data_IF_922426579415
#
_entry.id   IF_922426579415
#
_cell.length_a   1.000
_cell.length_b   1.000
_cell.length_c   1.000
_cell.angle_alpha   90.00
_cell.angle_beta   90.00
_cell.angle_gamma   90.00
#
_symmetry.space_group_name_H-M   'P 1'
#
loop_
_entity.id
_entity.type
_entity.pdbx_description
1 polymer ?
#
# COMPACT_ATOMS: atom_id res chain seq x y z
N UNK A 1 -10.06 -8.72 -4.73
CA UNK A 1 -10.76 -8.84 -3.66
C UNK A 1 -11.08 -7.26 -2.60
N UNK A 2 -11.61 -6.51 -1.93
CA UNK A 2 -11.36 -5.48 -0.86
C UNK A 2 -10.98 -5.89 0.22
N UNK A 3 -9.92 -5.70 0.66
CA UNK A 3 -9.44 -5.93 2.15
C UNK A 3 -10.36 -5.92 3.30
N UNK A 4 -11.57 -5.14 3.00
CA UNK A 4 -12.57 -4.44 3.94
C UNK A 4 -13.52 -5.89 4.20
N UNK A 5 -14.00 -5.97 2.96
CA UNK A 5 -14.78 -7.47 3.50
C UNK A 5 -14.81 -8.34 2.47
N UNK A 6 -13.66 -8.51 1.89
CA UNK A 6 -13.45 -9.68 0.71
C UNK A 6 -14.10 -9.70 -0.58
N UNK A 7 -15.30 -8.41 -0.95
CA UNK A 7 -15.76 -8.26 -2.36
C UNK A 7 -14.56 -8.46 -3.44
N UNK A 8 -15.15 -9.22 -4.62
CA UNK A 8 -14.72 -9.17 -5.83
C UNK A 8 -14.70 -7.72 -6.47
N UNK A 9 -13.73 -7.29 -6.43
CA UNK A 9 -13.62 -5.75 -7.52
C UNK A 9 -12.59 -6.01 -8.30
N UNK A 10 -12.22 -5.06 -9.98
CA UNK A 10 -11.90 -5.03 -10.36
C UNK A 10 -10.34 -4.74 -10.63
N UNK A 11 -9.67 -4.92 -11.17
CA UNK A 11 -8.16 -4.87 -10.87
C UNK A 11 -7.73 -3.60 -10.49
N UNK A 12 -6.78 -3.37 -10.25
CA UNK A 12 -6.58 -1.79 -9.64
C UNK A 12 -7.60 -0.76 -9.16
N UNK A 13 -8.77 -1.74 -8.10
CA UNK A 13 -9.56 -0.96 -7.63
C UNK A 13 -8.68 -0.17 -6.36
N UNK A 14 -8.48 0.38 -5.56
CA UNK A 14 -8.33 1.07 -4.56
C UNK A 14 -8.62 0.29 -3.10
N UNK A 15 -7.57 -0.32 -2.53
CA UNK A 15 -7.99 -1.07 -1.48
C UNK A 15 -8.23 -2.51 -1.82
N UNK A 16 -7.83 -2.69 -3.29
CA UNK A 16 -8.10 -4.32 -3.53
C UNK A 16 -6.78 -4.79 -3.21
N UNK A 17 -6.86 -6.56 -2.39
CA UNK A 17 -5.81 -7.06 -2.74
C UNK A 17 -6.06 -8.49 -3.47
N UNK A 18 -4.77 -9.08 -3.50
CA UNK A 18 -5.17 -10.41 -4.00
C UNK A 18 -3.79 -11.39 -4.06
N UNK A 19 -3.42 -12.59 -3.75
CA UNK A 19 -2.74 -13.44 -3.38
C UNK A 19 -1.15 -13.03 -4.39
N UNK A 20 -1.52 -12.70 -5.30
CA UNK A 20 -0.41 -12.67 -6.57
C UNK A 20 0.41 -11.28 -5.79
N UNK A 21 -0.39 -9.99 -5.37
CA UNK A 21 0.01 -9.30 -5.40
C UNK A 21 0.61 -9.27 -4.07
N UNK A 22 -0.15 -9.83 -2.90
CA UNK A 22 0.17 -9.92 -1.53
C UNK A 22 1.71 -10.77 -1.37
N UNK A 23 2.15 -11.50 -2.47
CA UNK A 23 3.46 -12.38 -2.58
C UNK A 23 4.17 -11.47 -2.71
N UNK A 24 4.00 -10.86 -4.05
CA UNK A 24 5.18 -9.98 -4.90
C UNK A 24 5.41 -8.55 -3.72
N UNK A 25 4.55 -8.38 -2.79
CA UNK A 25 5.13 -6.99 -1.96
C UNK A 25 5.54 -7.99 -0.55
N UNK A 26 5.85 -9.24 -0.22
CA UNK A 26 6.63 -9.69 0.66
C UNK A 26 7.64 -9.89 -0.43
N UNK A 27 8.08 -10.69 -1.50
CA UNK A 27 8.84 -10.77 -2.09
C UNK A 27 9.99 -10.01 -1.94
N UNK A 28 9.15 -8.57 -3.00
CA UNK A 28 9.39 -7.30 -3.04
C UNK A 28 10.53 -6.78 -1.40
N UNK A 29 10.04 -6.56 -0.34
CA UNK A 29 10.68 -6.57 0.70
C UNK A 29 11.61 -7.53 1.27
N UNK A 30 11.03 -8.76 0.80
CA UNK A 30 12.76 -9.22 1.12
C UNK A 30 13.83 -9.44 0.34
N UNK A 31 13.22 -8.94 -0.92
CA UNK A 31 14.42 -8.21 -1.63
C UNK A 31 15.09 -7.10 -1.07
N UNK A 32 14.64 -6.25 -0.89
CA UNK A 32 15.51 -4.92 -0.27
C UNK A 32 15.83 -5.22 1.19
N UNK A 33 15.35 -6.16 1.73
CA UNK A 33 16.01 -6.38 3.30
C UNK A 33 17.48 -7.07 2.16
N UNK A 34 17.36 -8.12 1.90
CA UNK A 34 18.55 -9.25 1.20
C UNK A 34 19.68 -8.17 1.02
N UNK A 35 19.32 -7.36 0.25
CA UNK A 35 20.20 -6.13 -0.31
C UNK A 35 20.95 -5.34 1.16
N UNK A 36 19.84 -4.82 1.67
CA UNK A 36 20.65 -4.24 3.14
C UNK A 36 21.36 -4.97 3.93
N UNK A 37 20.60 -6.57 4.00
CA UNK A 37 22.12 -7.41 5.03
C UNK A 37 23.30 -7.75 4.19
N UNK A 38 22.96 -7.41 3.03
CA UNK A 38 24.14 -7.70 2.03
C UNK A 38 25.30 -6.51 2.07
N UNK A 39 24.63 -5.20 1.42
CA UNK A 39 25.30 -3.94 2.12
C UNK A 39 26.21 -3.81 3.25
N UNK A 40 25.40 -4.30 4.38
CA UNK A 40 25.64 -4.16 5.23
C UNK A 40 26.50 -4.71 6.56
N UNK A 41 26.78 -5.98 6.04
CA UNK A 41 26.91 -7.33 5.83
C UNK A 41 26.97 -8.28 6.99
N UNK A 42 25.53 -7.77 7.90
CA UNK A 42 25.50 -7.99 9.35
C UNK A 42 23.76 -8.50 8.89
N UNK A 43 23.73 -9.81 9.41
CA UNK A 43 22.47 -10.46 9.77
C UNK A 43 21.58 -10.47 8.43
N UNK A 44 21.94 -10.86 7.54
CA UNK A 44 21.63 -11.15 6.68
C UNK A 44 20.25 -11.47 5.95
N UNK A 45 19.62 -13.01 6.81
CA UNK A 45 18.45 -13.46 6.97
C UNK A 45 17.35 -12.68 8.10
N UNK A 46 17.93 -12.15 8.96
CA UNK A 46 17.03 -11.37 9.40
C UNK A 46 16.51 -10.26 8.79
N UNK A 47 17.39 -9.31 8.68
CA UNK A 47 17.34 -8.21 7.37
C UNK A 47 16.18 -8.38 6.41
N UNK A 48 16.54 -9.72 5.06
CA UNK A 48 15.20 -9.70 4.54
C UNK A 48 14.09 -10.28 4.99
N UNK A 49 13.84 -11.23 5.98
CA UNK A 49 12.71 -11.23 6.79
C UNK A 49 11.99 -9.94 7.50
N UNK A 50 12.66 -8.97 7.91
CA UNK A 50 11.94 -8.11 8.26
C UNK A 50 11.92 -7.02 7.06
N UNK A 51 12.57 -6.71 6.27
CA UNK A 51 12.24 -5.93 4.89
C UNK A 51 10.60 -6.73 4.11
N UNK A 52 10.67 -7.86 4.17
CA UNK A 52 9.59 -9.14 3.65
C UNK A 52 8.11 -8.39 4.64
N UNK A 53 8.43 -8.48 5.83
CA UNK A 53 7.41 -8.53 6.82
C UNK A 53 6.72 -6.78 7.22
N UNK A 54 7.57 -6.29 6.87
CA UNK A 54 7.61 -4.67 6.49
C UNK A 54 6.89 -4.02 5.34
N UNK A 55 7.26 -4.32 4.14
CA UNK A 55 6.24 -4.82 3.34
C UNK A 55 5.22 -4.98 2.72
N UNK A 56 4.75 -6.07 3.88
CA UNK A 56 3.78 -6.76 3.95
C UNK A 56 2.37 -6.00 4.46
N UNK A 57 3.26 -5.57 5.79
CA UNK A 57 2.56 -4.43 6.56
C UNK A 57 2.26 -3.05 5.91
N UNK A 58 3.46 -2.36 5.02
CA UNK A 58 2.97 -1.37 4.03
C UNK A 58 2.02 -1.24 3.22
N UNK A 59 1.85 -2.52 2.50
CA UNK A 59 1.12 -2.94 1.21
C UNK A 59 -0.08 -3.30 1.91
N UNK A 60 -0.37 -3.59 3.19
CA UNK A 60 -1.89 -3.84 3.53
C UNK A 60 -2.27 -3.18 4.44
N UNK A 61 -1.66 -1.95 4.64
CA UNK A 61 -1.81 -0.67 5.52
C UNK A 61 -2.23 0.44 3.88
N UNK A 62 -1.62 0.14 2.88
CA UNK A 62 -2.16 1.38 2.25
C UNK A 62 -3.14 0.59 1.64
N UNK A 63 -3.80 -0.80 1.15
CA UNK A 63 -4.53 -1.38 0.72
C UNK A 63 -6.35 -1.00 1.53
N UNK A 64 -6.04 -0.87 3.22
CA UNK A 64 -6.61 -0.81 3.91
C UNK A 64 -7.39 0.83 3.88
N UNK A 65 -6.10 2.02 4.25
CA UNK A 65 -6.55 3.63 4.32
C UNK A 65 -7.31 3.08 2.72
N UNK A 66 -6.74 3.04 1.86
CA UNK A 66 -7.31 3.19 -0.14
C UNK A 66 -8.69 2.60 -0.05
N UNK A 67 -9.38 1.81 0.69
CA UNK A 67 -10.49 0.92 1.07
C UNK A 67 -11.29 1.74 1.80
N UNK A 68 -10.55 2.47 2.89
CA UNK A 68 -11.48 3.39 3.97
C UNK A 68 -11.89 4.72 3.52
N UNK A 69 -10.59 5.49 4.04
CA UNK A 69 -10.42 6.97 4.25
C UNK A 69 -9.74 7.59 2.83
N UNK A 70 -9.58 7.40 1.98
CA UNK A 70 -9.06 7.54 0.77
C UNK A 70 -10.01 8.33 -0.59
N UNK A 71 -9.63 9.50 -0.39
CA UNK A 71 -10.62 10.31 -1.77
C UNK A 71 -10.27 9.82 -2.83
N UNK A 72 -11.42 9.24 -3.57
CA UNK A 72 -11.61 9.36 -4.75
C UNK A 72 -13.02 9.52 -5.11
N UNK A 73 -12.71 10.05 -6.39
CA UNK A 73 -13.52 11.18 -7.70
C UNK A 73 -14.23 9.87 -8.32
N UNK A 74 -15.62 10.31 -9.01
CA UNK A 74 -16.15 9.90 -10.19
C UNK A 74 -16.11 10.72 -10.79
N UNK A 75 -15.37 10.41 -12.18
CA UNK A 75 -15.86 10.92 -13.74
C UNK A 75 -17.20 10.73 -14.61
N UNK A 76 -17.83 12.00 -14.49
CA UNK A 76 -19.07 12.25 -14.66
C UNK A 76 -19.59 11.51 -16.08
N UNK A 77 -18.11 11.57 -16.82
CA UNK A 77 -18.13 11.08 -18.69
C UNK A 77 -18.32 10.10 -18.50
N UNK A 78 -17.51 9.30 -18.07
CA UNK A 78 -17.00 7.55 -18.90
C UNK A 78 -17.16 6.75 -17.69
N UNK A 79 -17.85 7.25 -16.15
CA UNK A 79 -18.56 6.72 -15.24
C UNK A 79 -17.33 6.21 -14.71
N UNK A 80 -15.89 6.44 -14.46
CA UNK A 80 -14.80 5.32 -13.93
C UNK A 80 -14.48 5.97 -12.84
N UNK A 81 -14.16 5.56 -11.76
CA UNK A 81 -13.37 6.08 -10.51
C UNK A 81 -12.23 6.19 -10.45
N UNK A 82 -11.89 7.47 -9.95
CA UNK A 82 -10.27 7.85 -10.37
C UNK A 82 -9.82 8.78 -8.70
N UNK A 83 -8.61 8.62 -8.78
CA UNK A 83 -8.06 9.79 -7.61
C UNK A 83 -7.61 10.88 -8.24
N UNK A 84 -7.71 11.54 -9.51
CA UNK A 84 -7.45 12.63 -10.03
C UNK A 84 -9.10 13.42 -10.23
N UNK A 85 -8.77 14.66 -9.05
CA UNK A 85 -9.54 16.14 -9.74
C UNK A 85 -10.01 16.44 -11.08
N UNK A 86 -9.76 15.95 -12.37
CA UNK A 86 -10.20 16.11 -13.60
C UNK A 86 -9.90 14.96 -14.68
N UNK A 87 -10.77 14.42 -15.25
CA UNK A 87 -10.92 12.97 -15.71
C UNK A 87 -11.56 13.52 -17.59
N UNK A 88 -11.27 13.02 -18.21
CA UNK A 88 -11.88 12.97 -19.60
C UNK A 88 -12.09 14.19 -19.93
N UNK A 89 -10.82 15.41 -19.31
CA UNK A 89 -11.45 17.24 -19.72
C UNK A 89 -12.26 17.86 -18.69
N UNK A 90 -13.03 16.86 -17.71
CA UNK A 90 -13.64 17.64 -17.12
C UNK A 90 -13.25 17.67 -15.47
N UNK A 91 -13.47 18.09 -14.55
CA UNK A 91 -13.16 17.96 -13.17
C UNK A 91 -14.44 16.77 -12.70
N UNK A 92 -13.87 16.06 -11.66
CA UNK A 92 -14.33 14.77 -11.51
C UNK A 92 -14.87 15.01 -9.93
N UNK A 93 -16.23 14.66 -9.62
CA UNK A 93 -16.90 14.83 -8.45
C UNK A 93 -16.61 13.99 -7.33
N UNK A 94 -16.53 14.62 -5.81
CA UNK A 94 -15.92 13.42 -5.16
C UNK A 94 -17.05 12.16 -4.89
N UNK A 95 -16.57 10.96 -4.92
CA UNK A 95 -16.91 9.98 -4.64
C UNK A 95 -17.15 9.26 -3.01
N UNK A 96 -16.31 9.07 -2.69
CA UNK A 96 -16.15 8.81 -1.26
C UNK A 96 -14.52 9.62 -0.42
N UNK A 97 -14.40 9.10 0.83
CA UNK A 97 -13.15 9.12 1.26
C UNK A 97 -12.81 10.62 1.72
N UNK A 98 -11.77 11.06 2.94
CA UNK A 98 -11.76 12.47 2.99
C UNK A 98 -11.33 13.10 2.53
N UNK A 99 -11.62 14.29 2.28
CA UNK A 99 -11.22 15.75 1.33
C UNK A 99 -9.49 15.60 1.35
N UNK A 100 -8.78 15.38 2.32
CA UNK A 100 -7.63 15.52 2.50
C UNK A 100 -6.22 14.57 2.21
N UNK A 101 -7.25 13.48 2.37
CA UNK A 101 -6.55 11.75 2.14
C UNK A 101 -6.01 11.67 0.54
N UNK A 102 -5.39 12.42 -0.09
CA UNK A 102 -4.90 11.73 -1.35
C UNK A 102 -4.13 10.63 -1.44
N UNK A 103 -4.11 10.01 -2.55
CA UNK A 103 -3.37 8.68 -2.91
C UNK A 103 -1.40 9.20 -2.48
N UNK A 104 -1.61 10.04 -2.27
CA UNK A 104 -0.19 10.37 -1.97
C UNK A 104 0.17 10.38 -0.32
N UNK A 105 -1.08 10.75 0.28
CA UNK A 105 -0.85 10.53 1.78
C UNK A 105 -1.15 9.24 2.30
N UNK A 106 -2.21 8.61 1.46
CA UNK A 106 -2.33 6.96 1.87
C UNK A 106 -0.67 6.27 1.77
N UNK A 107 0.01 6.86 0.78
CA UNK A 107 1.11 5.99 0.60
C UNK A 107 2.25 6.71 1.40
N UNK A 108 2.52 8.00 2.02
CA UNK A 108 3.06 8.06 3.08
C UNK A 108 2.65 7.53 4.52
N UNK A 109 1.45 7.38 4.86
CA UNK A 109 1.20 6.38 5.93
C UNK A 109 1.23 5.34 5.88
N UNK A 110 1.05 4.54 4.91
CA UNK A 110 1.64 3.24 4.69
C UNK A 110 3.03 2.77 4.69
N UNK A 111 3.92 3.53 4.14
CA UNK A 111 5.06 3.48 3.99
C UNK A 111 6.25 3.97 5.46
N UNK A 112 5.29 4.71 6.20
CA UNK A 112 5.57 4.93 7.62
C UNK A 112 5.02 3.51 8.19
N UNK A 113 4.23 3.17 8.35
CA UNK A 113 3.88 1.50 9.04
C UNK A 113 4.80 0.90 8.94
N UNK A 114 4.97 0.50 7.20
CA UNK A 114 6.18 -0.15 6.72
C UNK A 114 7.67 0.01 8.05
N UNK A 115 8.22 1.27 7.36
CA UNK A 115 9.49 1.68 8.24
C UNK A 115 8.93 1.49 10.22
N UNK A 116 7.89 1.81 10.81
CA UNK A 116 7.88 1.33 11.54
C UNK A 116 7.86 -0.19 11.99
N UNK A 117 6.96 -0.79 11.53
CA UNK A 117 7.31 -2.16 11.28
C UNK A 117 8.88 -3.15 11.59
N UNK A 118 9.38 -2.53 10.31
CA UNK A 118 11.01 -2.71 9.96
C UNK A 118 11.87 -2.09 11.56
N UNK A 119 11.53 -0.79 12.17
CA UNK A 119 12.56 -0.61 13.21
C UNK A 119 12.36 -1.36 14.57
N UNK A 120 10.40 -1.67 14.87
CA UNK A 120 10.17 -2.37 15.50
C UNK A 120 10.59 -4.02 15.64
N UNK A 121 11.01 -5.23 14.59
CA UNK A 121 11.22 -6.09 14.22
C UNK A 121 12.57 -5.57 14.56
N UNK A 122 13.62 -4.79 14.55
CA UNK A 122 14.72 -4.54 14.37
C UNK A 122 15.36 -4.70 16.03
N UNK A 123 14.47 -4.06 16.65
CA UNK A 123 14.79 -3.71 17.89
C UNK A 123 14.27 -5.07 19.15
N UNK A 124 13.15 -5.83 18.20
CA UNK A 124 13.06 -6.89 19.09
C UNK A 124 13.72 -8.25 18.68
N UNK A 125 14.49 -8.21 17.98
CA UNK A 125 15.57 -9.04 17.33
C UNK A 125 17.12 -8.89 17.97
N UNK A 126 17.14 -7.60 18.54
CA UNK A 126 18.71 -7.51 18.97
C UNK A 126 18.86 -7.67 20.94
#
# INVERSE_FOLDING_TARGET
RLITNGRIVPVGTSGGISVLGTAVSFGGGLFIGLAAGLLFQHTIIAFALIGGLAGLAGSLSDSLLGATVQQIYICDVCGKETEKKRHCGQPSRPLRGWNWMSNDLVNLVSSMVGGATAVLLSLLLR
#
